data_IF_650666781515
#
_entry.id   IF_650666781515
#
_cell.length_a   1.000
_cell.length_b   1.000
_cell.length_c   1.000
_cell.angle_alpha   90.00
_cell.angle_beta   90.00
_cell.angle_gamma   90.00
#
_symmetry.space_group_name_H-M   'P 1'
#
loop_
_entity.id
_entity.type
_entity.pdbx_description
1 polymer ?
#
# COMPACT_ATOMS: atom_id res chain seq x y z
N UNK A 1 -5.24 24.43 3.10
CA UNK A 1 -5.52 23.28 3.98
C UNK A 1 -5.34 22.29 3.69
N UNK A 2 -4.37 20.93 3.52
CA UNK A 2 -5.11 19.50 3.01
C UNK A 2 -6.03 18.73 3.72
N UNK A 3 -6.93 17.94 3.29
CA UNK A 3 -7.79 17.31 4.56
C UNK A 3 -6.89 15.99 5.45
N UNK A 4 -7.07 15.98 7.11
CA UNK A 4 -6.19 15.50 7.34
C UNK A 4 -6.33 14.12 6.54
N UNK A 5 -5.29 12.73 6.47
CA UNK A 5 -5.55 11.75 6.15
C UNK A 5 -5.87 10.89 7.40
N UNK A 6 -6.92 9.70 6.66
CA UNK A 6 -7.38 8.80 7.75
C UNK A 6 -7.02 7.34 7.10
N UNK A 7 -7.33 6.27 7.57
CA UNK A 7 -7.56 5.18 7.42
C UNK A 7 -8.66 4.99 6.22
N UNK A 8 -8.91 4.04 5.34
CA UNK A 8 -9.14 3.93 4.08
C UNK A 8 -9.09 4.78 3.19
N UNK A 9 -8.67 5.93 3.36
CA UNK A 9 -8.34 7.18 2.30
C UNK A 9 -7.44 6.10 0.91
N UNK A 10 -7.69 6.44 -0.18
CA UNK A 10 -7.35 6.27 -1.51
C UNK A 10 -5.49 6.49 -0.99
N UNK A 11 -4.75 5.45 -1.91
CA UNK A 11 -3.65 6.18 -2.35
C UNK A 11 -3.21 4.88 -3.36
N UNK A 12 -2.72 5.96 -4.56
CA UNK A 12 -1.62 5.28 -5.78
C UNK A 12 -0.54 5.79 -5.74
N UNK A 13 -0.05 4.73 -6.49
CA UNK A 13 1.69 4.91 -6.64
C UNK A 13 2.30 4.06 -7.73
N UNK A 14 3.54 4.02 -7.28
CA UNK A 14 4.20 3.27 -8.23
C UNK A 14 5.39 2.46 -7.59
N UNK A 15 5.06 1.35 -7.41
CA UNK A 15 6.08 0.35 -7.01
C UNK A 15 7.32 -0.03 -7.96
N UNK A 16 8.11 -0.91 -7.02
CA UNK A 16 9.30 -1.45 -8.65
C UNK A 16 9.50 -3.06 -7.73
N UNK A 17 8.97 -3.66 -8.84
CA UNK A 17 8.90 -5.28 -8.64
C UNK A 17 9.92 -5.95 -9.60
N UNK A 18 10.92 -7.06 -8.99
CA UNK A 18 11.84 -7.84 -9.89
C UNK A 18 10.76 -8.86 -10.61
N UNK A 19 10.91 -8.95 -12.03
CA UNK A 19 10.20 -10.13 -12.71
C UNK A 19 11.10 -10.78 -13.01
N UNK A 20 11.02 -12.33 -13.71
CA UNK A 20 11.81 -12.83 -14.53
C UNK A 20 11.08 -12.86 -15.85
N UNK A 21 11.78 -12.56 -16.67
CA UNK A 21 10.84 -12.66 -18.39
C UNK A 21 11.12 -13.93 -18.76
N UNK A 22 10.26 -14.17 -20.08
CA UNK A 22 10.59 -15.72 -20.61
C UNK A 22 11.69 -15.47 -21.35
N UNK A 23 12.43 -16.91 -21.45
CA UNK A 23 13.74 -17.18 -22.18
C UNK A 23 15.20 -16.94 -20.83
N UNK A 24 16.04 -16.97 -21.83
CA UNK A 24 17.53 -16.84 -21.05
C UNK A 24 17.49 -15.58 -20.20
N UNK A 25 16.75 -14.50 -20.17
CA UNK A 25 16.74 -13.06 -19.75
C UNK A 25 17.30 -13.01 -17.89
N UNK A 26 17.56 -12.24 -17.56
CA UNK A 26 17.86 -12.17 -16.12
C UNK A 26 17.12 -11.48 -15.97
N UNK A 27 16.65 -11.52 -14.41
CA UNK A 27 15.72 -10.57 -13.37
C UNK A 27 15.81 -9.16 -13.90
N UNK A 28 14.70 -8.59 -14.55
CA UNK A 28 14.88 -7.17 -14.44
C UNK A 28 13.21 -6.18 -13.28
N UNK A 29 13.83 -5.06 -12.57
CA UNK A 29 13.11 -4.28 -12.19
C UNK A 29 12.02 -3.36 -12.89
N UNK A 30 10.61 -3.50 -12.86
CA UNK A 30 9.80 -2.80 -13.60
C UNK A 30 8.96 -1.90 -13.01
N UNK A 31 8.06 -0.90 -13.33
CA UNK A 31 7.43 -0.25 -12.50
C UNK A 31 6.26 -1.18 -12.15
N UNK A 32 5.43 -0.99 -11.53
CA UNK A 32 3.87 -1.97 -11.12
C UNK A 32 3.19 -0.92 -10.33
N UNK A 33 1.95 -0.74 -10.96
CA UNK A 33 0.97 0.65 -10.61
C UNK A 33 0.68 -0.13 -9.63
N UNK A 34 0.23 0.86 -8.03
CA UNK A 34 -0.17 0.33 -7.07
C UNK A 34 -1.35 1.20 -6.75
N UNK A 35 -2.32 0.33 -6.47
CA UNK A 35 -3.89 0.96 -5.50
C UNK A 35 -3.96 0.41 -4.35
N UNK A 36 -4.33 1.40 -3.37
CA UNK A 36 -4.43 0.71 -2.30
C UNK A 36 -5.17 1.44 -1.30
N UNK A 37 -5.26 1.52 -0.42
CA UNK A 37 -5.59 2.38 1.47
C UNK A 37 -4.94 2.38 2.22
N UNK A 38 -4.74 3.53 2.99
CA UNK A 38 -3.77 3.20 4.25
C UNK A 38 -4.46 2.78 5.07
N UNK A 39 -4.18 2.29 6.05
CA UNK A 39 -4.39 1.54 6.97
C UNK A 39 -2.95 0.89 8.16
N UNK A 40 -3.31 0.74 9.25
CA UNK A 40 -2.64 -0.02 10.49
C UNK A 40 -3.49 -1.15 11.20
N UNK A 41 -3.55 -2.37 11.16
CA UNK A 41 -4.83 -2.78 11.92
C UNK A 41 -4.16 -2.79 13.35
N UNK A 42 -3.09 -2.54 13.52
CA UNK A 42 -2.50 -2.16 15.05
C UNK A 42 -3.36 -0.76 15.93
N UNK A 43 -4.39 -0.10 15.15
CA UNK A 43 -4.39 1.23 15.82
C UNK A 43 -5.99 0.76 15.69
N UNK A 44 -6.49 -0.39 15.78
CA UNK A 44 -8.22 -0.86 16.16
C UNK A 44 -7.76 -1.61 16.99
N UNK A 45 -6.50 -1.56 17.66
CA UNK A 45 -6.48 -2.59 19.43
C UNK A 45 -6.64 -1.50 20.31
N UNK A 46 -7.47 -2.39 21.50
CA UNK A 46 -7.71 -1.67 22.64
C UNK A 46 -6.71 -1.04 23.39
N UNK A 47 -6.26 -0.01 23.90
CA UNK A 47 -5.60 0.71 25.02
C UNK A 47 -4.49 1.27 24.16
N UNK A 48 -3.96 0.27 23.49
CA UNK A 48 -2.58 0.92 21.92
C UNK A 48 -2.81 1.13 20.82
N UNK A 49 -4.02 1.19 20.17
CA UNK A 49 -4.38 1.24 19.51
C UNK A 49 -4.81 3.21 19.21
N UNK A 50 -4.84 3.76 18.27
CA UNK A 50 -5.11 5.24 17.79
C UNK A 50 -6.08 5.77 18.75
N UNK A 51 -5.30 7.09 19.03
CA UNK A 51 -6.00 8.07 20.02
C UNK A 51 -7.12 8.82 19.42
N UNK A 52 -6.68 8.84 18.49
CA UNK A 52 -7.29 10.19 17.55
C UNK A 52 -8.14 9.63 16.01
N UNK A 53 -9.22 10.29 15.82
CA UNK A 53 -10.17 9.78 15.02
C UNK A 53 -10.50 11.02 13.91
N UNK A 54 -10.41 10.85 12.74
CA UNK A 54 -10.61 11.69 11.62
C UNK A 54 -12.53 11.39 10.93
N UNK A 55 -12.63 11.66 11.18
CA UNK A 55 -14.45 11.46 10.14
C UNK A 55 -14.65 10.00 11.05
N UNK A 56 -14.16 9.87 12.57
CA UNK A 56 -14.40 8.48 13.06
C UNK A 56 -13.58 7.05 13.00
N UNK A 57 -12.94 7.56 12.05
CA UNK A 57 -11.56 6.78 11.46
C UNK A 57 -10.36 6.97 12.10
N UNK A 58 -9.33 6.03 12.52
CA UNK A 58 -8.29 6.32 12.77
C UNK A 58 -6.92 6.95 11.95
N UNK A 59 -6.21 8.28 12.11
CA UNK A 59 -5.54 8.62 12.04
C UNK A 59 -4.79 8.17 11.13
N UNK A 60 -3.94 8.58 9.43
CA UNK A 60 -2.85 8.32 9.46
C UNK A 60 -1.82 9.11 10.52
N UNK A 61 -0.45 8.57 9.99
CA UNK A 61 0.91 8.75 10.39
C UNK A 61 1.69 8.37 9.80
N UNK A 62 2.81 9.10 9.89
CA UNK A 62 4.57 8.75 9.32
C UNK A 62 4.70 7.43 9.53
N UNK A 63 4.34 6.27 8.82
CA UNK A 63 4.24 5.00 8.85
C UNK A 63 3.41 4.18 8.64
N UNK A 64 2.40 4.82 8.48
CA UNK A 64 1.21 3.63 8.35
C UNK A 64 0.89 3.47 7.24
N UNK A 65 1.01 2.41 6.59
CA UNK A 65 1.43 1.42 5.37
C UNK A 65 0.01 1.81 4.69
N UNK A 66 0.48 1.34 3.08
CA UNK A 66 -0.53 1.28 2.17
C UNK A 66 -0.90 0.08 1.86
N UNK A 67 -2.24 -0.73 2.33
CA UNK A 67 -2.30 -1.81 1.59
C UNK A 67 -2.86 -1.97 0.25
N UNK A 68 -2.02 -2.38 -0.44
CA UNK A 68 -2.78 -3.12 -1.83
C UNK A 68 -3.54 -3.72 -1.90
N UNK A 69 -4.92 -2.81 -2.28
CA UNK A 69 -6.22 -3.80 -2.31
C UNK A 69 -7.24 -3.08 -3.70
N UNK A 70 -7.30 -3.67 -4.83
CA UNK A 70 -6.93 -5.28 -5.03
C UNK A 70 -4.91 -5.52 -4.71
N UNK A 71 -5.11 -6.82 -5.14
CA UNK A 71 -3.45 -7.15 -5.13
C UNK A 71 -3.10 -6.92 -6.34
N UNK A 72 -2.35 -6.55 -6.85
CA UNK A 72 -1.43 -6.29 -7.96
C UNK A 72 -1.83 -7.05 -9.45
N UNK A 73 -2.37 -6.50 -10.37
CA UNK A 73 -2.31 -6.99 -12.04
C UNK A 73 -1.11 -7.39 -12.48
N UNK A 74 -1.12 -8.87 -12.89
CA UNK A 74 0.04 -9.32 -13.39
C UNK A 74 0.45 -8.78 -14.54
N UNK A 75 1.48 -7.81 -14.82
CA UNK A 75 1.63 -7.29 -15.88
C UNK A 75 3.03 -8.16 -16.92
N UNK A 76 3.43 -9.46 -16.72
CA UNK A 76 3.87 -10.13 -17.68
C UNK A 76 5.35 -11.43 -16.85
N UNK A 77 5.78 -11.95 -16.79
CA UNK A 77 7.05 -12.78 -16.17
C UNK A 77 6.55 -13.28 -14.64
N UNK A 78 7.24 -14.18 -14.12
CA UNK A 78 7.11 -14.54 -12.71
C UNK A 78 8.22 -13.27 -12.11
N UNK A 79 7.08 -12.70 -10.63
CA UNK A 79 7.54 -12.15 -9.41
C UNK A 79 8.35 -13.12 -8.98
N UNK A 80 9.80 -12.65 -8.11
CA UNK A 80 11.00 -13.05 -8.23
C UNK A 80 11.28 -12.42 -6.72
#
# INVERSE_FOLDING_TARGET
MFPASKHFDPVVGVDVHIVQPPGPVPPVPIPHPFIGFIMDPMDYLPVVGSTVNINFLPRALAGTQGIAAPPHIPIGGMFV
#
